data_IF_366801983684
#
_entry.id   IF_366801983684
#
_cell.length_a   1.000
_cell.length_b   1.000
_cell.length_c   1.000
_cell.angle_alpha   90.00
_cell.angle_beta   90.00
_cell.angle_gamma   90.00
#
_symmetry.space_group_name_H-M   'P 1'
#
loop_
_entity.id
_entity.type
_entity.pdbx_description
1 polymer ?
#
# COMPACT_ATOMS: atom_id res chain seq x y z
N UNK A 1 62.87 -51.07 -5.93
CA UNK A 1 61.98 -50.15 -6.55
C UNK A 1 60.94 -50.39 -5.27
N UNK A 2 60.58 -49.05 -4.97
CA UNK A 2 59.54 -48.59 -3.76
C UNK A 2 58.90 -47.52 -4.24
N UNK A 3 57.66 -47.84 -4.64
CA UNK A 3 56.93 -47.02 -5.63
C UNK A 3 55.81 -46.29 -3.72
N UNK A 4 55.98 -44.88 -4.70
CA UNK A 4 55.64 -44.01 -3.80
C UNK A 4 53.94 -43.62 -4.13
N UNK A 5 52.60 -44.08 -3.83
CA UNK A 5 50.91 -43.69 -4.26
C UNK A 5 51.36 -42.26 -3.50
N UNK A 6 51.35 -41.43 -4.45
CA UNK A 6 50.63 -40.06 -4.14
C UNK A 6 49.22 -39.91 -3.65
N UNK A 7 48.85 -39.52 -2.55
CA UNK A 7 46.86 -39.71 -2.67
C UNK A 7 47.13 -38.14 -2.91
N UNK A 8 45.83 -37.55 -3.93
CA UNK A 8 45.34 -36.53 -4.04
C UNK A 8 44.34 -36.10 -2.96
N UNK A 9 44.29 -35.43 -1.94
CA UNK A 9 42.86 -35.11 -1.41
C UNK A 9 42.07 -33.94 -2.49
N UNK A 10 41.02 -34.78 -2.97
CA UNK A 10 39.81 -33.28 -3.34
C UNK A 10 39.23 -33.08 -2.26
N UNK A 11 39.24 -31.58 -1.82
CA UNK A 11 38.34 -31.11 -1.04
C UNK A 11 37.16 -30.57 -2.01
N UNK A 12 35.89 -30.94 -1.75
CA UNK A 12 35.11 -30.91 -2.25
C UNK A 12 34.08 -29.40 -1.02
N UNK A 13 34.61 -27.94 -1.62
CA UNK A 13 33.83 -26.79 -0.89
C UNK A 13 32.27 -26.60 -1.25
N UNK A 14 31.29 -27.67 -0.57
CA UNK A 14 29.99 -27.37 -0.18
C UNK A 14 29.37 -26.06 -0.28
N UNK A 15 29.46 -25.20 -1.49
CA UNK A 15 28.78 -24.02 -1.10
C UNK A 15 27.23 -23.63 -0.71
N UNK A 16 26.97 -23.48 1.12
CA UNK A 16 25.96 -23.28 1.33
C UNK A 16 25.23 -22.21 0.49
N UNK A 17 24.12 -22.15 -0.39
CA UNK A 17 23.53 -21.63 -0.96
C UNK A 17 22.38 -20.82 -0.15
N UNK A 18 22.67 -19.70 0.88
CA UNK A 18 21.72 -18.89 1.77
C UNK A 18 20.42 -18.82 1.22
N UNK A 19 19.51 -18.85 0.48
CA UNK A 19 18.55 -18.64 -0.43
C UNK A 19 17.83 -17.39 0.90
N UNK A 20 18.11 -16.10 0.55
CA UNK A 20 17.60 -15.09 1.73
C UNK A 20 15.70 -14.77 0.53
N UNK A 21 14.81 -15.22 1.81
CA UNK A 21 13.69 -14.92 1.79
C UNK A 21 13.43 -13.53 1.51
N UNK A 22 12.93 -13.13 -0.06
CA UNK A 22 12.68 -11.85 0.06
C UNK A 22 11.84 -11.02 0.67
N UNK A 23 11.99 -10.17 1.05
CA UNK A 23 10.70 -9.80 2.74
C UNK A 23 9.59 -9.57 1.51
N UNK A 24 8.63 -9.62 2.08
CA UNK A 24 7.19 -9.17 1.14
C UNK A 24 7.21 -8.19 1.83
N UNK A 25 6.07 -7.14 0.55
CA UNK A 25 5.97 -5.99 0.75
C UNK A 25 4.99 -5.53 1.59
N UNK A 26 5.46 -4.80 2.10
CA UNK A 26 4.93 -4.52 3.94
C UNK A 26 4.01 -2.48 3.82
N UNK A 27 3.01 -2.56 4.57
CA UNK A 27 2.55 -1.57 4.83
C UNK A 27 2.04 -0.89 5.82
N UNK A 28 2.49 -0.46 6.44
CA UNK A 28 2.18 -0.26 8.11
C UNK A 28 2.11 1.60 8.50
N UNK A 29 1.53 2.12 9.51
CA UNK A 29 1.21 3.10 10.29
C UNK A 29 1.68 3.35 12.16
N UNK A 30 2.69 3.97 12.09
CA UNK A 30 2.47 4.52 13.71
C UNK A 30 0.76 4.89 14.12
N UNK A 31 0.14 5.32 13.44
CA UNK A 31 -1.17 5.58 14.12
C UNK A 31 -2.18 4.54 14.84
N UNK A 32 -2.39 3.16 14.17
CA UNK A 32 -2.87 2.09 14.30
C UNK A 32 -2.49 0.53 13.90
N UNK A 33 -3.00 -0.14 14.92
CA UNK A 33 -2.56 -1.51 13.77
C UNK A 33 -3.81 -2.16 12.81
N UNK A 34 -3.29 -3.00 12.49
CA UNK A 34 -4.30 -3.83 11.32
C UNK A 34 -5.43 -4.16 12.10
N UNK A 35 -6.50 -3.71 11.79
CA UNK A 35 -8.31 -4.30 11.89
C UNK A 35 -8.57 -3.20 13.03
N UNK A 36 -7.58 -2.24 13.85
CA UNK A 36 -7.95 -0.97 15.07
C UNK A 36 -8.27 -0.06 14.07
N UNK A 37 -9.05 0.91 15.50
CA UNK A 37 -9.74 2.51 15.21
C UNK A 37 -9.09 3.24 14.74
N UNK A 38 -9.23 3.93 13.10
CA UNK A 38 -8.22 5.01 12.86
C UNK A 38 -8.62 6.17 14.04
N UNK A 39 -7.82 7.12 14.33
CA UNK A 39 -7.47 8.08 14.85
C UNK A 39 -8.30 9.22 14.70
N UNK A 40 -8.92 9.77 15.43
CA UNK A 40 -9.76 10.82 15.04
C UNK A 40 -9.19 12.04 14.60
N UNK A 41 -7.84 12.63 14.26
CA UNK A 41 -6.93 13.40 14.25
C UNK A 41 -6.75 13.02 12.41
N UNK A 42 -7.21 11.59 12.07
CA UNK A 42 -7.14 11.44 10.19
C UNK A 42 -8.45 11.28 9.88
N UNK A 43 -9.59 11.76 10.44
CA UNK A 43 -10.65 11.74 9.74
C UNK A 43 -11.54 13.13 10.37
N UNK A 44 -12.99 12.75 9.59
CA UNK A 44 -13.95 14.30 9.77
C UNK A 44 -14.11 15.00 11.07
N UNK A 45 -13.57 14.03 12.25
CA UNK A 45 -13.78 14.49 13.33
C UNK A 45 -12.83 15.57 14.12
N UNK A 46 -11.96 15.78 13.05
CA UNK A 46 -10.57 16.40 13.54
C UNK A 46 -10.09 17.90 12.31
N UNK A 47 -9.10 17.37 11.84
CA UNK A 47 -7.59 17.86 11.12
C UNK A 47 -8.29 17.12 10.09
N UNK A 48 -8.52 15.85 9.58
CA UNK A 48 -8.89 14.85 8.62
C UNK A 48 -7.32 15.08 7.49
N UNK A 49 -6.17 15.29 7.93
CA UNK A 49 -5.31 14.96 7.63
C UNK A 49 -5.00 13.69 7.35
N UNK A 50 -3.74 12.81 6.30
CA UNK A 50 -3.32 11.64 5.82
C UNK A 50 -2.36 11.19 7.29
N UNK A 51 -2.98 9.77 8.02
CA UNK A 51 -1.79 8.85 8.54
C UNK A 51 -0.22 8.99 8.44
N UNK A 52 1.03 8.63 8.63
CA UNK A 52 2.03 8.78 7.91
C UNK A 52 2.02 7.36 7.92
N UNK A 53 2.78 7.09 6.52
CA UNK A 53 2.60 5.53 6.26
C UNK A 53 4.25 5.19 5.93
N UNK A 54 4.20 3.60 6.63
CA UNK A 54 5.77 3.25 6.23
C UNK A 54 5.63 2.30 5.24
N UNK A 55 6.99 2.11 4.50
CA UNK A 55 6.75 1.17 3.22
C UNK A 55 7.67 0.07 3.29
N UNK A 56 8.46 -1.16 3.51
CA UNK A 56 9.23 -2.00 3.26
C UNK A 56 8.73 -3.59 2.43
N UNK A 57 10.10 -4.19 2.10
CA UNK A 57 10.33 -5.18 1.23
C UNK A 57 9.91 -4.71 -0.53
N UNK A 58 9.67 -3.55 -0.58
CA UNK A 58 9.77 -3.43 -2.20
C UNK A 58 10.07 -4.55 -2.84
N UNK A 59 9.95 -5.68 -4.27
CA UNK A 59 10.50 -5.98 -4.55
C UNK A 59 11.69 -4.98 -5.52
N UNK A 60 12.40 -5.94 -6.07
CA UNK A 60 13.71 -5.02 -7.17
C UNK A 60 13.49 -5.01 -8.60
N UNK A 61 12.59 -5.16 -8.92
CA UNK A 61 11.96 -5.34 -10.44
C UNK A 61 10.86 -3.99 -10.35
N UNK A 62 10.11 -3.46 -8.98
CA UNK A 62 9.23 -2.40 -8.82
C UNK A 62 9.57 -1.19 -9.54
N UNK A 63 9.00 -1.15 -10.40
CA UNK A 63 9.05 0.72 -11.37
C UNK A 63 8.16 1.76 -10.31
N UNK A 64 7.62 1.49 -9.75
CA UNK A 64 6.86 2.81 -9.14
C UNK A 64 5.57 1.57 -8.04
N UNK A 65 5.37 2.36 -7.05
CA UNK A 65 4.77 2.08 -5.89
C UNK A 65 3.47 3.12 -6.44
N UNK A 66 1.81 2.24 -5.97
CA UNK A 66 0.71 3.04 -6.04
C UNK A 66 0.14 2.77 -4.62
N UNK A 67 -0.84 3.71 -4.67
CA UNK A 67 -1.11 3.63 -2.74
C UNK A 67 -2.96 4.44 -2.90
N UNK A 68 -3.78 3.13 -2.55
CA UNK A 68 -4.94 3.59 -2.60
C UNK A 68 -5.61 3.72 -0.95
N UNK A 69 -6.56 4.34 -0.69
CA UNK A 69 -7.49 4.38 0.20
C UNK A 69 -9.23 4.15 -0.15
N UNK A 70 -9.69 3.33 0.23
CA UNK A 70 -11.22 3.29 -0.18
C UNK A 70 -11.69 2.63 1.48
N UNK A 71 -13.14 2.82 0.85
CA UNK A 71 -14.45 2.41 2.05
C UNK A 71 -15.51 1.76 1.34
N UNK A 72 -15.56 0.51 1.47
CA UNK A 72 -16.80 -0.61 0.94
C UNK A 72 -17.64 -0.84 1.39
N UNK A 73 -18.21 -0.01 2.45
CA UNK A 73 -19.27 -0.09 3.28
C UNK A 73 -20.29 1.34 3.14
N UNK A 74 -20.07 1.88 2.26
CA UNK A 74 -20.90 3.34 2.22
C UNK A 74 -22.26 2.63 1.65
N UNK A 75 -23.76 2.72 2.54
CA UNK A 75 -24.84 2.39 2.40
C UNK A 75 -25.06 2.60 0.18
N UNK A 76 -25.76 2.15 -0.28
CA UNK A 76 -25.86 2.14 -1.30
C UNK A 76 -27.32 3.21 -1.42
N UNK A 77 -27.54 3.06 -0.53
CA UNK A 77 -28.92 4.32 -0.93
C UNK A 77 -27.98 5.71 -1.29
N UNK A 78 -26.89 6.11 -0.41
CA UNK A 78 -26.01 7.34 -0.94
C UNK A 78 -25.03 6.48 -1.80
N UNK A 79 -24.79 5.77 -2.45
CA UNK A 79 -23.46 5.54 -2.81
C UNK A 79 -23.60 4.75 -4.17
N UNK A 80 -24.66 4.11 -5.05
CA UNK A 80 -24.86 2.86 -5.92
C UNK A 80 -23.77 1.70 -6.03
N UNK A 81 -22.77 2.38 -5.93
CA UNK A 81 -21.29 1.48 -5.99
C UNK A 81 -21.22 0.96 -4.89
N UNK A 82 -21.53 1.16 -3.45
CA UNK A 82 -21.26 0.89 -2.12
C UNK A 82 -19.72 1.09 -1.87
N UNK A 83 -18.97 2.13 -2.29
CA UNK A 83 -17.74 2.14 -2.55
C UNK A 83 -17.44 3.62 -2.65
N UNK A 84 -16.39 4.03 -1.93
CA UNK A 84 -16.37 5.74 -1.52
C UNK A 84 -14.21 5.69 -1.62
N UNK A 85 -13.91 6.27 -2.72
CA UNK A 85 -12.44 6.62 -3.11
C UNK A 85 -11.89 7.65 -2.07
N UNK A 86 -11.61 6.87 -0.80
CA UNK A 86 -10.88 8.36 -0.21
C UNK A 86 -9.23 9.05 -0.65
N UNK A 87 -8.57 8.14 -1.41
CA UNK A 87 -7.36 8.51 -1.51
C UNK A 87 -6.49 8.13 -2.72
N UNK A 88 -5.99 8.19 -3.42
CA UNK A 88 -5.33 7.56 -4.61
C UNK A 88 -3.99 8.56 -5.36
N UNK A 89 -3.12 7.66 -4.55
CA UNK A 89 -1.40 8.12 -5.29
C UNK A 89 -0.93 7.01 -5.96
N UNK A 90 -0.43 7.52 -7.10
CA UNK A 90 0.35 6.86 -8.00
C UNK A 90 2.09 7.57 -8.43
N UNK A 91 2.92 6.77 -8.99
CA UNK A 91 4.11 7.99 -9.32
C UNK A 91 5.13 7.82 -7.93
N UNK A 92 4.80 6.56 -6.81
CA UNK A 92 5.49 6.89 -5.71
C UNK A 92 6.66 5.81 -6.32
N UNK A 93 7.94 6.58 -5.85
CA UNK A 93 9.32 6.65 -6.18
C UNK A 93 9.56 5.01 -6.09
N UNK A 94 10.08 3.74 -6.36
CA UNK A 94 10.35 2.30 -5.61
C UNK A 94 11.24 2.60 -4.15
N UNK A 95 12.17 3.28 -4.18
CA UNK A 95 13.12 3.65 -2.58
C UNK A 95 11.89 4.36 -2.09
N UNK A 96 11.15 4.88 -1.95
CA UNK A 96 10.08 5.59 -1.30
C UNK A 96 9.55 4.91 0.14
N UNK A 97 10.52 4.85 1.40
CA UNK A 97 10.17 4.52 2.94
C UNK A 97 8.59 4.63 3.21
N UNK A 98 7.74 5.86 2.26
CA UNK A 98 6.50 5.71 3.01
C UNK A 98 6.19 7.09 2.59
N UNK A 99 5.17 7.50 3.13
CA UNK A 99 4.51 9.33 3.02
C UNK A 99 4.23 9.64 4.16
N UNK A 100 4.60 10.66 4.42
CA UNK A 100 4.87 11.84 5.76
C UNK A 100 3.34 11.97 6.24
N UNK A 101 2.97 12.40 7.36
CA UNK A 101 1.56 12.70 8.26
C UNK A 101 1.44 14.19 7.23
N UNK A 102 0.24 14.32 7.07
CA UNK A 102 -0.65 15.38 6.38
C UNK A 102 0.38 16.01 4.76
N UNK A 103 1.12 15.17 4.32
CA UNK A 103 2.01 15.56 3.17
C UNK A 103 1.06 15.85 2.25
N UNK A 104 -0.38 15.49 2.27
CA UNK A 104 -1.31 15.94 1.18
C UNK A 104 -1.26 15.53 -0.52
N UNK A 105 -0.03 14.23 -0.28
CA UNK A 105 0.17 14.15 -1.62
C UNK A 105 -1.06 13.33 -2.63
N UNK A 106 -1.26 13.56 -3.76
CA UNK A 106 -2.11 13.18 -4.56
C UNK A 106 -2.26 13.35 -5.96
N UNK A 107 -2.63 12.47 -7.08
CA UNK A 107 -2.23 12.61 -8.11
C UNK A 107 -3.86 12.20 -8.59
N UNK A 108 -4.95 11.61 -7.78
CA UNK A 108 -5.94 11.25 -8.05
C UNK A 108 -7.07 11.90 -7.90
N UNK A 109 -8.18 12.15 -8.07
CA UNK A 109 -9.74 12.51 -7.61
C UNK A 109 -10.26 11.52 -6.54
N UNK A 110 -10.30 12.45 -5.04
CA UNK A 110 -11.29 11.38 -4.50
C UNK A 110 -12.68 11.06 -4.56
N UNK A 111 -13.69 10.51 -4.08
CA UNK A 111 -14.84 10.46 -4.55
C UNK A 111 -16.15 11.54 -3.95
N UNK A 112 -15.69 12.64 -3.83
CA UNK A 112 -15.93 13.84 -3.78
C UNK A 112 -15.51 14.58 -5.00
N UNK A 113 -14.70 14.32 -5.67
CA UNK A 113 -14.16 15.16 -6.87
C UNK A 113 -12.98 16.04 -6.82
N UNK A 114 -12.52 15.73 -5.47
CA UNK A 114 -11.39 16.33 -5.31
C UNK A 114 -9.83 15.29 -5.14
N UNK A 115 -9.18 16.24 -5.79
CA UNK A 115 -7.28 15.96 -5.42
C UNK A 115 -7.19 15.86 -4.08
N UNK A 116 -6.63 14.74 -3.23
CA UNK A 116 -6.12 14.38 -2.08
C UNK A 116 -6.45 13.45 -1.17
N UNK A 117 -6.08 13.43 0.17
CA UNK A 117 -6.60 12.57 1.04
C UNK A 117 -8.44 13.60 1.70
N UNK A 118 -9.13 12.69 1.15
CA UNK A 118 -10.28 12.94 2.47
C UNK A 118 -10.80 11.45 3.81
N UNK A 119 -10.77 12.32 4.97
CA UNK A 119 -10.69 11.15 6.16
C UNK A 119 -12.16 10.91 6.29
N UNK A 120 -11.75 9.62 6.54
CA UNK A 120 -12.72 9.00 7.26
C UNK A 120 -14.32 9.19 7.79
N UNK A 121 -15.15 9.37 7.22
CA UNK A 121 -16.78 10.50 7.96
C UNK A 121 -17.92 9.55 7.50
N UNK A 122 -17.94 8.00 8.08
CA UNK A 122 -19.06 7.32 7.90
C UNK A 122 -20.56 7.93 8.44
N UNK A 123 -21.72 8.21 6.99
CA UNK A 123 -22.55 8.42 7.98
C UNK A 123 -23.75 7.93 8.92
N UNK A 124 -23.35 6.48 8.90
CA UNK A 124 -24.56 5.67 9.69
C UNK A 124 -23.58 4.89 10.79
N UNK A 125 -22.95 3.79 10.68
CA UNK A 125 -22.17 3.32 11.44
C UNK A 125 -20.94 3.19 11.70
N UNK A 126 -19.60 2.11 12.17
CA UNK A 126 -18.19 2.20 11.95
C UNK A 126 -18.65 1.71 10.03
N UNK A 127 -17.43 1.96 9.35
CA UNK A 127 -16.87 1.76 8.46
C UNK A 127 -15.45 1.22 8.73
N UNK A 128 -15.01 -0.08 7.37
CA UNK A 128 -13.60 0.01 7.25
C UNK A 128 -12.68 0.67 5.70
N UNK A 129 -11.82 1.17 6.45
CA UNK A 129 -10.81 1.61 5.28
C UNK A 129 -9.72 0.63 5.21
N UNK A 130 -10.00 0.69 3.26
CA UNK A 130 -7.96 -0.21 3.45
C UNK A 130 -7.13 1.03 2.81
N UNK A 131 -5.77 0.92 3.09
CA UNK A 131 -5.44 1.10 2.01
C UNK A 131 -4.41 0.15 2.07
N UNK A 132 -4.51 0.09 0.46
CA UNK A 132 -3.42 -0.73 -0.49
C UNK A 132 -2.41 0.09 -0.99
N UNK A 133 -1.31 -0.70 -0.69
CA UNK A 133 0.15 -0.87 -1.25
C UNK A 133 0.27 -1.50 -2.56
N UNK A 134 0.33 -1.13 -3.43
CA UNK A 134 1.28 -2.04 -4.94
C UNK A 134 2.05 -1.87 -5.08
N UNK A 135 3.22 -2.78 -5.53
CA UNK A 135 4.14 -2.48 -6.20
C UNK A 135 4.28 -3.02 -7.67
N UNK A 136 4.08 -2.07 -8.77
CA UNK A 136 4.30 -2.38 -10.15
C UNK A 136 4.93 -2.50 -10.99
N UNK A 137 5.34 -3.21 -12.48
CA UNK A 137 6.47 -2.68 -13.16
C UNK A 137 6.44 -2.34 -14.14
N UNK A 138 5.62 -1.40 -14.18
CA UNK A 138 5.26 -0.39 -15.53
C UNK A 138 5.31 0.99 -14.64
N UNK A 139 5.26 1.71 -15.57
CA UNK A 139 5.41 3.53 -15.38
C UNK A 139 4.40 3.78 -15.47
N UNK A 140 3.35 4.32 -14.94
CA UNK A 140 2.05 5.35 -14.78
C UNK A 140 2.09 6.84 -14.85
N UNK A 141 3.89 7.26 -14.77
CA UNK A 141 3.98 8.97 -14.92
C UNK A 141 3.09 9.45 -16.26
N UNK A 142 2.74 10.85 -15.57
CA UNK A 142 2.19 11.24 -17.12
C UNK A 142 0.34 11.07 -17.14
N UNK A 143 0.10 9.65 -16.41
CA UNK A 143 -1.18 9.36 -16.92
C UNK A 143 -2.27 10.23 -15.80
N UNK A 144 -3.45 9.54 -16.17
CA UNK A 144 -4.36 10.37 -15.10
C UNK A 144 -5.57 9.24 -15.25
N UNK A 145 -5.53 9.01 -13.89
CA UNK A 145 -7.19 8.31 -13.99
C UNK A 145 -8.44 8.75 -13.07
N UNK A 146 -9.36 8.78 -13.75
CA UNK A 146 -11.23 8.90 -13.22
C UNK A 146 -11.57 8.63 -11.82
N UNK A 147 -10.79 7.24 -11.83
CA UNK A 147 -11.16 6.83 -10.54
C UNK A 147 -10.14 5.74 -9.87
N UNK A 148 -11.08 4.45 -8.73
CA UNK A 148 -9.55 3.68 -7.98
C UNK A 148 -10.34 2.58 -9.16
N UNK A 149 -10.99 2.03 -9.63
CA UNK A 149 -11.26 0.85 -10.72
C UNK A 149 -10.52 1.18 -11.98
N UNK A 150 -10.51 2.01 -12.47
CA UNK A 150 -9.55 2.75 -13.99
C UNK A 150 -7.90 2.54 -13.55
N UNK A 151 -7.54 3.08 -11.97
CA UNK A 151 -5.85 2.68 -11.93
C UNK A 151 -6.10 1.42 -11.61
N UNK A 152 -6.68 0.34 -11.26
CA UNK A 152 -6.93 -1.20 -10.90
C UNK A 152 -6.36 -1.52 -11.95
N UNK A 153 -7.34 -1.61 -12.56
CA UNK A 153 -7.15 -1.91 -14.09
C UNK A 153 -6.38 -1.62 -14.99
N UNK A 154 -5.67 -0.41 -15.06
CA UNK A 154 -4.61 -0.18 -15.80
C UNK A 154 -3.52 -1.25 -15.01
N UNK A 155 -2.87 -1.18 -13.98
CA UNK A 155 -2.12 -2.20 -13.20
C UNK A 155 -2.13 -3.16 -13.16
N UNK A 156 -3.24 -4.01 -13.76
CA UNK A 156 -3.77 -5.28 -13.30
C UNK A 156 -2.67 -6.12 -14.74
N UNK A 157 -2.31 -6.95 -13.84
CA UNK A 157 -1.36 -8.24 -14.91
C UNK A 157 0.04 -7.51 -14.52
N UNK A 158 0.53 -6.12 -13.86
CA UNK A 158 1.77 -5.37 -13.53
C UNK A 158 2.00 -5.64 -12.25
N UNK A 159 0.77 -5.95 -11.32
CA UNK A 159 1.47 -5.91 -9.98
C UNK A 159 2.53 -7.33 -9.72
N UNK A 160 3.54 -6.82 -9.03
CA UNK A 160 4.75 -7.69 -8.72
C UNK A 160 4.46 -8.13 -7.36
N UNK A 161 4.00 -7.75 -6.53
CA UNK A 161 3.15 -7.88 -4.97
C UNK A 161 2.39 -6.75 -4.27
N UNK A 162 1.60 -6.94 -3.26
CA UNK A 162 0.66 -5.98 -2.76
C UNK A 162 0.38 -6.40 -1.45
N UNK A 163 0.32 -5.09 -0.47
CA UNK A 163 -0.23 -5.20 0.71
C UNK A 163 -0.93 -4.22 1.40
N UNK A 164 -2.12 -4.91 2.32
CA UNK A 164 -3.22 -3.83 2.74
C UNK A 164 -3.18 -4.03 4.25
N UNK A 165 -3.41 -2.65 4.84
CA UNK A 165 -3.99 -1.96 5.85
C UNK A 165 -5.37 -1.33 6.22
N UNK A 166 -6.10 -2.14 6.96
CA UNK A 166 -7.73 -2.21 6.83
C UNK A 166 -7.65 -1.21 8.70
N UNK A 167 -8.16 -0.06 8.59
CA UNK A 167 -8.62 0.17 9.57
C UNK A 167 -9.99 0.91 10.19
N UNK A 168 -10.84 0.61 11.14
CA UNK A 168 -11.94 1.15 11.12
C UNK A 168 -12.09 2.12 11.92
N UNK A 169 -13.10 2.79 11.56
CA UNK A 169 -13.58 4.16 12.15
C UNK A 169 -15.24 4.52 12.34
N UNK A 170 -16.16 4.80 13.23
CA UNK A 170 -17.36 5.40 13.47
C UNK A 170 -17.12 6.75 13.76
N UNK A 171 -18.10 7.52 13.06
CA UNK A 171 -18.09 9.00 13.31
C UNK A 171 -18.29 9.19 15.05
N UNK A 172 -18.06 10.33 15.49
CA UNK A 172 -17.62 10.61 17.06
C UNK A 172 -19.79 11.30 17.00
N UNK A 173 -20.50 10.51 17.94
CA UNK A 173 -21.75 11.59 17.17
C UNK A 173 -21.95 12.74 18.47
N UNK A 174 -22.17 13.26 17.60
CA UNK A 174 -22.79 15.26 18.75
C UNK A 174 -23.39 15.41 19.58
#
# INVERSE_FOLDING_TARGET
MKTRICSTIVFVVAGLLLAQAAAALDLSTPAFKQGEKIPSKYTCDAAGMNPALNFSGVPANTKQLVLTLHDPDVPKTLMPSGNFDHWMVWDIAPTSKGIAEGAGSSMGMNGAGKTGYIGPCPPDREHRYFFRLYAVDIPLAGKMFKDRPALEEAIKGHVLAQSELMGRYEKIKK
#
